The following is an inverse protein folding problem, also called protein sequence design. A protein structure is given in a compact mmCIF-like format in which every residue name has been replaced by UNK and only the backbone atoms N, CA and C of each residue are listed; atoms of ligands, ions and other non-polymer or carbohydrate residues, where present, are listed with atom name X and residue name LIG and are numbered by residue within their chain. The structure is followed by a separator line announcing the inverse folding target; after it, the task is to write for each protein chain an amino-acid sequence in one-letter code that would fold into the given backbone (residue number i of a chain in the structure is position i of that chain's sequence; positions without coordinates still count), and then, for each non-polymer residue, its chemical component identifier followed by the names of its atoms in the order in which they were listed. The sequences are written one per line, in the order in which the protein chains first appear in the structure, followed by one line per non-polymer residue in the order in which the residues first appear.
data_IF_776394483310
#
_entry.id   IF_776394483310
#
_cell.length_a   1.000
_cell.length_b   1.000
_cell.length_c   1.000
_cell.angle_alpha   90.00
_cell.angle_beta   90.00
_cell.angle_gamma   90.00
#
_symmetry.space_group_name_H-M   'P 1'
#
loop_
_entity.id
_entity.type
_entity.pdbx_description
1 polymer ?
#
# COMPACT_ATOMS: atom_id res chain seq x y z
N UNK A 1 -8.65 43.32 -25.44
CA UNK A 1 -7.91 45.17 -24.45
C UNK A 1 -8.29 45.85 -25.37
N UNK A 2 -8.87 47.11 -25.27
CA UNK A 2 -9.39 48.28 -25.68
C UNK A 2 -8.60 48.98 -25.30
N UNK A 3 -7.77 49.66 -26.75
CA UNK A 3 -6.97 50.99 -26.70
C UNK A 3 -7.21 51.82 -26.14
N UNK A 4 -6.64 53.30 -25.90
CA UNK A 4 -6.95 54.12 -25.50
C UNK A 4 -7.78 55.12 -26.76
N UNK A 5 -7.82 54.74 -28.06
CA UNK A 5 -8.68 55.25 -28.79
C UNK A 5 -9.74 54.55 -28.87
N UNK A 6 -10.21 53.38 -28.31
CA UNK A 6 -11.10 52.42 -28.31
C UNK A 6 -11.40 51.74 -29.34
N UNK A 7 -10.65 51.07 -29.77
CA UNK A 7 -9.92 50.32 -31.19
C UNK A 7 -10.09 48.75 -30.20
N UNK A 8 -10.85 48.03 -30.82
CA UNK A 8 -10.76 46.37 -30.25
C UNK A 8 -9.18 45.79 -30.48
N UNK A 9 -8.33 45.54 -30.07
CA UNK A 9 -7.31 44.75 -30.22
C UNK A 9 -7.65 43.24 -30.13
N UNK A 10 -8.03 42.02 -30.96
CA UNK A 10 -8.24 40.51 -31.17
C UNK A 10 -6.58 40.11 -31.07
N UNK A 11 -6.05 39.76 -29.54
CA UNK A 11 -4.93 38.92 -29.70
C UNK A 11 -5.31 37.64 -29.64
N UNK A 12 -4.90 37.20 -30.55
CA UNK A 12 -4.81 35.15 -30.84
C UNK A 12 -3.63 34.77 -29.63
N UNK A 13 -3.94 34.16 -28.77
CA UNK A 13 -2.98 33.91 -27.53
C UNK A 13 -3.03 32.57 -27.87
N UNK A 14 -1.91 32.11 -28.78
CA UNK A 14 -1.44 30.61 -28.80
C UNK A 14 -0.87 30.17 -27.82
N UNK A 15 -1.37 29.31 -26.65
CA UNK A 15 -0.95 28.93 -25.81
C UNK A 15 -0.68 27.53 -25.78
N UNK A 16 0.66 27.06 -25.97
CA UNK A 16 0.70 25.55 -26.74
C UNK A 16 0.58 24.94 -25.39
N UNK A 17 0.52 25.07 -24.54
CA UNK A 17 0.79 24.36 -23.10
C UNK A 17 -0.09 24.98 -22.31
N UNK A 18 -1.36 24.59 -22.13
CA UNK A 18 -2.74 25.28 -21.73
C UNK A 18 -2.61 23.75 -20.22
N UNK A 19 -2.48 24.80 -19.07
CA UNK A 19 -2.10 24.10 -18.06
C UNK A 19 -2.97 22.64 -17.20
N UNK A 20 -4.01 22.90 -18.07
CA UNK A 20 -5.15 21.67 -17.79
C UNK A 20 -5.46 21.44 -19.48
N UNK A 21 -5.31 20.31 -20.20
CA UNK A 21 -5.73 19.84 -21.23
C UNK A 21 -6.39 18.60 -21.38
N UNK A 22 -6.73 17.56 -22.04
CA UNK A 22 -7.24 16.43 -22.05
C UNK A 22 -5.69 16.05 -22.24
N UNK A 23 -4.78 16.54 -23.51
CA UNK A 23 -3.17 16.09 -23.96
C UNK A 23 -2.47 16.17 -22.56
N UNK A 24 -2.36 16.97 -22.10
CA UNK A 24 -1.58 17.22 -20.98
C UNK A 24 -2.01 16.36 -19.90
N UNK A 25 -2.76 16.23 -19.33
CA UNK A 25 -3.14 14.67 -18.43
C UNK A 25 -3.39 13.68 -18.51
N UNK A 26 -3.26 12.76 -20.17
CA UNK A 26 -3.13 11.52 -20.31
C UNK A 26 -2.30 11.13 -21.53
N UNK A 27 -1.58 12.31 -22.25
CA UNK A 27 -0.61 12.34 -23.34
C UNK A 27 1.07 12.56 -22.81
N UNK A 28 1.77 12.57 -23.54
CA UNK A 28 3.22 12.82 -23.19
C UNK A 28 3.43 14.53 -23.97
N UNK A 29 3.62 14.89 -22.67
CA UNK A 29 3.98 16.31 -22.95
C UNK A 29 5.53 16.63 -23.26
N UNK A 30 5.96 17.42 -24.18
CA UNK A 30 7.26 17.96 -24.18
C UNK A 30 7.26 19.50 -23.08
N UNK A 31 7.85 19.21 -22.37
CA UNK A 31 7.97 20.32 -21.44
C UNK A 31 9.79 21.34 -21.94
N UNK A 32 9.73 22.56 -21.19
CA UNK A 32 10.77 23.05 -21.51
C UNK A 32 12.53 22.12 -20.98
N UNK A 33 13.28 22.57 -21.21
CA UNK A 33 14.81 22.07 -20.77
C UNK A 33 14.36 20.10 -20.28
N UNK A 34 13.74 19.49 -21.29
CA UNK A 34 14.18 17.79 -21.54
C UNK A 34 13.72 17.80 -23.14
N UNK A 35 14.75 16.33 -23.01
CA UNK A 35 15.43 16.14 -24.28
C UNK A 35 14.06 15.43 -25.30
N UNK A 36 12.67 15.26 -24.39
CA UNK A 36 11.90 13.97 -24.60
C UNK A 36 10.38 14.42 -24.11
N UNK A 37 9.63 14.24 -24.91
CA UNK A 37 8.23 13.85 -24.46
C UNK A 37 8.31 13.10 -22.95
N UNK A 38 7.45 13.11 -21.80
CA UNK A 38 7.54 12.36 -21.19
C UNK A 38 6.11 12.46 -20.46
N UNK A 39 5.67 11.62 -19.12
CA UNK A 39 4.75 11.71 -18.79
C UNK A 39 5.08 12.66 -17.09
N UNK A 40 4.91 13.74 -16.26
CA UNK A 40 5.28 13.86 -15.43
C UNK A 40 4.33 14.47 -14.41
N UNK A 41 4.25 14.70 -13.52
CA UNK A 41 3.54 14.64 -12.38
C UNK A 41 4.31 15.84 -11.42
N UNK A 42 4.25 16.88 -11.26
CA UNK A 42 4.42 18.01 -10.54
C UNK A 42 3.59 19.01 -9.67
N UNK A 43 3.48 18.88 -8.41
CA UNK A 43 2.54 20.14 -8.20
C UNK A 43 2.69 21.24 -8.34
N UNK A 44 1.55 22.45 -8.44
CA UNK A 44 2.48 23.60 -8.95
C UNK A 44 2.78 24.25 -7.83
N UNK A 45 4.14 25.09 -7.75
CA UNK A 45 4.81 26.03 -6.99
C UNK A 45 4.25 26.95 -6.68
N UNK A 46 4.57 28.28 -6.14
CA UNK A 46 3.80 29.47 -5.87
C UNK A 46 4.26 30.62 -6.52
N UNK A 47 5.65 30.07 -7.68
CA UNK A 47 6.60 31.03 -8.59
C UNK A 47 5.74 31.41 -10.07
N UNK A 48 5.20 32.71 -10.57
CA UNK A 48 4.95 32.41 -11.45
C UNK A 48 5.26 31.80 -12.80
N UNK A 49 6.89 31.65 -12.75
CA UNK A 49 7.82 31.40 -13.47
C UNK A 49 8.08 29.88 -13.99
N UNK A 50 6.99 29.18 -12.81
CA UNK A 50 6.77 27.36 -12.84
C UNK A 50 5.51 27.18 -14.11
N UNK A 51 6.01 26.56 -14.70
CA UNK A 51 5.17 25.35 -15.77
C UNK A 51 4.77 24.11 -15.10
N UNK A 52 2.92 24.55 -14.85
CA UNK A 52 2.50 22.94 -14.00
C UNK A 52 2.65 22.01 -15.00
N UNK A 53 3.00 20.41 -14.30
CA UNK A 53 2.87 19.48 -15.00
C UNK A 53 2.02 18.57 -14.55
N UNK A 54 1.12 18.02 -15.00
CA UNK A 54 -0.32 17.54 -14.15
C UNK A 54 -0.30 16.08 -15.09
N UNK A 55 0.56 15.61 -15.61
CA UNK A 55 0.11 14.50 -16.05
C UNK A 55 -0.51 13.31 -14.79
N UNK A 56 -1.36 12.87 -15.37
CA UNK A 56 -2.36 11.95 -14.58
C UNK A 56 -2.06 10.13 -14.29
N UNK A 57 -0.73 10.18 -15.50
CA UNK A 57 -0.25 9.21 -16.17
C UNK A 57 0.50 8.34 -15.19
N UNK A 58 1.11 8.99 -14.12
CA UNK A 58 2.17 8.04 -13.25
C UNK A 58 1.11 8.13 -11.88
N UNK A 59 0.58 8.72 -11.49
CA UNK A 59 -0.26 9.04 -10.44
C UNK A 59 -1.20 7.59 -10.31
N UNK A 60 -2.10 7.24 -11.63
CA UNK A 60 -2.99 6.32 -12.13
C UNK A 60 -2.17 4.90 -12.03
N UNK A 61 -0.87 4.90 -12.64
CA UNK A 61 0.06 3.69 -12.24
C UNK A 61 0.78 3.29 -10.64
N UNK A 62 0.78 4.94 -10.35
CA UNK A 62 1.53 4.40 -9.24
C UNK A 62 0.23 3.66 -8.15
N UNK A 63 -0.85 4.20 -8.04
CA UNK A 63 -1.81 3.90 -7.06
C UNK A 63 -2.61 2.77 -7.78
N UNK A 64 -2.34 2.05 -9.09
CA UNK A 64 -2.60 0.87 -9.09
C UNK A 64 -1.96 -0.14 -8.51
N UNK A 65 -0.21 0.04 -9.39
CA UNK A 65 0.65 -0.47 -8.43
C UNK A 65 0.82 -0.75 -6.97
N UNK A 66 0.35 0.25 -6.06
CA UNK A 66 0.44 0.08 -4.63
C UNK A 66 -1.09 -0.89 -4.16
N UNK A 67 -1.91 -0.69 -4.68
CA UNK A 67 -3.29 -1.54 -5.12
C UNK A 67 -3.23 -2.94 -4.94
N UNK A 68 -2.48 -3.71 -6.15
CA UNK A 68 -1.76 -4.73 -6.52
C UNK A 68 -0.86 -5.05 -5.39
N UNK A 69 0.09 -4.43 -5.02
CA UNK A 69 0.93 -4.82 -4.14
C UNK A 69 0.04 -4.86 -2.86
N UNK A 70 -0.66 -3.98 -2.30
CA UNK A 70 -1.30 -3.84 -1.42
C UNK A 70 -2.17 -5.28 -0.90
N UNK A 71 -2.96 -5.70 -2.04
CA UNK A 71 -3.57 -6.76 -2.14
C UNK A 71 -3.11 -8.00 -2.16
N UNK A 72 -1.83 -8.38 -2.53
CA UNK A 72 -0.49 -9.55 -2.92
C UNK A 72 -0.25 -10.14 -1.46
N UNK A 73 -0.16 -9.07 -0.75
CA UNK A 73 0.02 -8.95 0.90
C UNK A 73 -1.05 -9.45 1.96
N UNK A 74 -2.10 -8.30 1.19
CA UNK A 74 -3.71 -8.50 2.72
C UNK A 74 -3.82 -10.14 1.95
N UNK A 75 -4.66 -10.38 1.28
CA UNK A 75 -5.21 -11.69 0.21
C UNK A 75 -4.56 -12.78 1.29
N UNK A 76 -3.60 -13.46 1.16
CA UNK A 76 -2.98 -14.43 2.06
C UNK A 76 -2.85 -14.54 3.35
N UNK A 77 -2.14 -13.14 3.88
CA UNK A 77 -2.94 -13.06 5.88
C UNK A 77 -4.70 -13.12 6.31
N UNK A 78 -5.19 -12.72 5.33
CA UNK A 78 -6.51 -12.60 5.40
C UNK A 78 -7.22 -13.96 5.54
N UNK A 79 -6.84 -14.82 4.44
CA UNK A 79 -6.71 -16.06 4.41
C UNK A 79 -6.70 -17.49 5.90
N UNK A 80 -5.53 -16.95 6.35
CA UNK A 80 -4.28 -17.54 7.04
C UNK A 80 -5.26 -17.22 8.16
N UNK A 81 -5.38 -16.24 8.61
CA UNK A 81 -6.28 -15.64 9.58
C UNK A 81 -7.53 -16.19 10.01
N UNK A 82 -8.34 -16.01 8.53
CA UNK A 82 -9.54 -17.10 8.83
C UNK A 82 -9.54 -18.33 9.15
N UNK A 83 -8.37 -18.40 8.17
CA UNK A 83 -8.03 -20.73 8.91
C UNK A 83 -7.51 -20.28 10.29
N UNK A 84 -6.74 -19.35 10.60
CA UNK A 84 -6.62 -19.78 12.57
C UNK A 84 -8.01 -19.31 13.29
N UNK A 85 -8.87 -18.01 12.88
CA UNK A 85 -10.16 -17.99 13.76
C UNK A 85 -10.89 -19.35 13.74
N UNK A 86 -10.82 -19.66 12.50
CA UNK A 86 -11.96 -20.98 12.36
C UNK A 86 -11.62 -22.12 13.14
N UNK A 87 -10.61 -22.41 13.11
CA UNK A 87 -9.99 -24.05 13.69
C UNK A 87 -9.71 -24.15 14.55
N UNK A 88 -8.71 -23.05 15.31
CA UNK A 88 -7.60 -22.71 16.28
C UNK A 88 -8.16 -21.88 17.66
N UNK A 89 -9.15 -21.02 17.33
CA UNK A 89 -9.26 -20.37 18.36
C UNK A 89 -10.83 -21.17 18.91
N UNK A 90 -10.92 -20.59 20.60
CA UNK A 90 -11.99 -21.49 21.52
C UNK A 90 -12.76 -20.66 21.07
N UNK A 91 -14.64 -21.32 20.89
CA UNK A 91 -15.63 -20.89 20.80
C UNK A 91 -15.70 -19.27 21.61
N UNK A 92 -15.24 -18.98 22.63
CA UNK A 92 -15.49 -17.63 23.27
C UNK A 92 -14.91 -16.90 23.13
N UNK A 93 -13.31 -16.99 22.79
CA UNK A 93 -12.55 -16.03 21.84
C UNK A 93 -13.22 -15.30 20.69
N UNK A 94 -13.69 -16.46 19.61
CA UNK A 94 -14.36 -16.58 18.31
C UNK A 94 -15.36 -15.44 18.67
N UNK A 95 -16.66 -15.68 19.54
CA UNK A 95 -17.42 -15.05 20.16
C UNK A 95 -16.88 -13.15 20.02
N UNK A 96 -15.81 -13.36 20.26
CA UNK A 96 -14.94 -11.34 21.04
C UNK A 96 -14.42 -10.87 19.49
N UNK A 97 -13.73 -12.26 18.52
CA UNK A 97 -13.20 -11.53 17.67
C UNK A 97 -13.88 -11.07 16.89
N UNK A 98 -14.96 -11.90 16.46
CA UNK A 98 -15.65 -11.86 15.17
C UNK A 98 -16.22 -10.11 15.14
N UNK A 99 -16.81 -9.98 16.20
CA UNK A 99 -17.61 -8.44 16.07
C UNK A 99 -16.33 -7.13 16.13
N UNK A 100 -15.01 -7.43 16.69
CA UNK A 100 -13.87 -6.98 17.03
C UNK A 100 -13.56 -6.33 15.04
N UNK A 101 -13.43 -7.59 14.47
CA UNK A 101 -13.49 -7.44 12.93
C UNK A 101 -14.01 -6.65 12.59
N UNK A 102 -15.69 -6.96 12.36
CA UNK A 102 -17.09 -6.29 11.85
C UNK A 102 -16.62 -4.65 12.46
N UNK A 103 -16.27 -4.20 13.64
CA UNK A 103 -16.16 -2.82 13.64
C UNK A 103 -14.92 -1.90 12.76
N UNK A 104 -13.80 -2.79 12.85
CA UNK A 104 -12.50 -2.47 12.08
C UNK A 104 -13.18 -2.44 10.59
N UNK A 105 -13.79 -2.99 10.10
CA UNK A 105 -14.41 -2.82 8.69
C UNK A 105 -15.13 -1.84 8.47
N UNK A 106 -15.79 -1.34 9.67
CA UNK A 106 -16.66 -0.12 9.32
C UNK A 106 -15.95 1.19 9.73
N UNK A 107 -14.45 0.99 9.75
CA UNK A 107 -13.77 2.41 10.37
C UNK A 107 -13.47 3.00 8.58
N UNK A 108 -13.77 4.11 8.56
CA UNK A 108 -13.24 5.03 7.12
C UNK A 108 -12.44 4.63 6.93
N UNK A 109 -12.08 3.93 5.85
CA UNK A 109 -10.79 3.14 5.04
C UNK A 109 -10.19 5.02 4.55
N UNK A 110 -10.48 5.86 4.64
CA UNK A 110 -9.78 7.26 3.94
C UNK A 110 -9.45 7.71 5.18
N UNK A 111 -10.01 7.51 5.94
CA UNK A 111 -8.91 7.76 7.41
C UNK A 111 -7.86 7.51 7.66
N UNK A 112 -8.03 5.96 7.70
CA UNK A 112 -6.80 4.90 8.03
C UNK A 112 -5.53 5.22 6.67
N UNK A 113 -6.26 5.12 5.51
CA UNK A 113 -5.15 5.83 4.24
C UNK A 113 -4.60 6.92 4.63
N UNK A 114 -5.36 7.84 5.19
CA UNK A 114 -4.80 9.27 5.32
C UNK A 114 -3.70 9.04 6.69
N UNK A 115 -3.80 8.79 7.11
CA UNK A 115 -3.26 8.40 8.73
C UNK A 115 -2.00 7.64 8.66
N UNK A 116 -2.13 6.24 7.78
CA UNK A 116 -1.50 5.47 7.01
C UNK A 116 -0.39 6.17 6.33
N UNK A 117 -0.31 6.74 5.47
CA UNK A 117 0.48 7.73 4.35
C UNK A 117 0.87 8.97 5.26
N UNK A 118 0.40 9.24 6.24
CA UNK A 118 1.18 10.77 6.91
C UNK A 118 2.09 10.53 7.86
N UNK A 119 1.91 9.22 8.72
CA UNK A 119 2.53 8.83 9.79
C UNK A 119 3.41 8.12 9.75
N UNK A 120 2.76 6.54 9.30
CA UNK A 120 3.01 5.32 9.20
C UNK A 120 4.24 5.09 8.01
N UNK A 121 3.98 5.64 6.79
CA UNK A 121 4.71 5.76 5.84
C UNK A 121 6.13 6.25 5.74
N UNK A 122 5.97 7.50 6.23
CA UNK A 122 7.53 7.87 6.56
C UNK A 122 7.96 7.28 8.18
N UNK A 123 7.27 6.81 9.05
CA UNK A 123 8.01 5.73 9.78
C UNK A 123 8.39 4.66 9.52
N UNK A 124 7.92 3.68 8.67
CA UNK A 124 8.45 2.45 7.76
C UNK A 124 9.59 2.96 6.91
N UNK A 125 9.57 3.97 6.52
CA UNK A 125 10.73 4.34 5.39
C UNK A 125 12.11 4.79 5.98
N UNK A 126 11.60 5.69 7.23
CA UNK A 126 13.37 5.55 8.19
C UNK A 126 13.96 4.42 8.50
N UNK A 127 12.79 3.39 8.68
CA UNK A 127 13.21 1.75 9.32
C UNK A 127 13.07 0.98 8.15
N UNK A 128 13.05 0.89 7.13
CA UNK A 128 12.48 -0.25 6.26
C UNK A 128 13.56 -1.77 6.07
N UNK A 129 14.99 -1.49 6.46
CA UNK A 129 15.82 -2.05 6.78
C UNK A 129 15.19 -2.90 8.00
N UNK A 130 14.88 -2.70 8.90
CA UNK A 130 14.53 -3.13 10.41
C UNK A 130 12.89 -3.72 10.16
N UNK A 131 11.97 -2.91 9.77
CA UNK A 131 10.80 -3.70 9.35
C UNK A 131 11.06 -5.19 8.80
N UNK A 132 11.62 -4.75 7.50
CA UNK A 132 11.81 -6.21 6.47
C UNK A 132 12.56 -7.28 7.09
N UNK A 133 13.67 -6.78 7.94
CA UNK A 133 14.43 -7.88 8.64
C UNK A 133 13.53 -8.79 9.58
N UNK A 134 12.44 -7.73 10.48
CA UNK A 134 11.36 -8.42 11.58
C UNK A 134 10.51 -8.99 10.45
N UNK A 135 10.12 -8.76 9.62
CA UNK A 135 8.74 -9.33 8.86
C UNK A 135 9.64 -10.33 8.45
N UNK A 136 10.31 -10.91 8.06
CA UNK A 136 10.93 -12.15 7.46
C UNK A 136 11.87 -12.99 8.62
N UNK A 137 12.52 -11.98 9.89
CA UNK A 137 12.66 -12.79 10.83
C UNK A 137 11.64 -13.71 11.47
N UNK A 138 10.38 -12.68 11.71
CA UNK A 138 9.72 -13.74 12.53
C UNK A 138 9.03 -14.76 12.20
N UNK A 139 8.63 -15.33 11.60
CA UNK A 139 7.94 -16.61 10.75
C UNK A 139 8.89 -17.62 10.53
N UNK A 140 10.34 -17.11 10.60
CA UNK A 140 11.96 -18.36 10.57
C UNK A 140 11.81 -18.45 12.22
N UNK A 141 11.75 -17.37 12.97
CA UNK A 141 12.06 -17.82 14.00
C UNK A 141 10.75 -19.00 15.16
N UNK A 142 9.64 -18.50 14.39
CA UNK A 142 8.43 -19.42 14.58
C UNK A 142 8.31 -21.01 14.01
N UNK A 143 8.88 -20.91 13.15
CA UNK A 143 9.08 -22.52 12.51
C UNK A 143 10.40 -22.62 13.32
N UNK A 144 11.14 -22.28 13.36
CA UNK A 144 12.77 -22.65 14.16
C UNK A 144 12.08 -23.04 15.78
N UNK A 145 11.48 -22.87 16.79
CA UNK A 145 11.03 -23.04 17.60
C UNK A 145 9.48 -23.90 17.59
N UNK A 146 9.23 -23.98 16.69
CA UNK A 146 7.82 -24.98 16.32
C UNK A 146 8.34 -26.62 16.07
N UNK A 147 9.42 -26.15 15.25
CA UNK A 147 9.86 -27.21 14.97
C UNK A 147 10.25 -28.49 15.56
N UNK A 148 11.49 -28.13 16.67
CA UNK A 148 12.19 -29.12 17.77
C UNK A 148 11.00 -29.16 19.02
N UNK A 149 10.02 -28.66 19.06
CA UNK A 149 8.57 -29.01 20.03
C UNK A 149 7.81 -29.85 19.48
N UNK A 150 7.28 -29.78 18.31
CA UNK A 150 7.01 -31.09 17.35
C UNK A 150 7.77 -32.18 17.46
N UNK A 151 9.01 -32.42 17.04
CA UNK A 151 9.72 -33.67 17.22
C UNK A 151 10.19 -34.33 18.28
N UNK A 152 10.29 -33.30 19.63
CA UNK A 152 10.23 -33.60 20.79
C UNK A 152 9.01 -34.88 21.63
N UNK A 153 8.06 -33.80 21.23
CA UNK A 153 6.23 -34.75 21.51
C UNK A 153 6.13 -35.71 20.71
N UNK A 154 6.69 -35.87 19.28
CA UNK A 154 6.48 -37.28 18.29
C UNK A 154 7.39 -38.36 18.95
N UNK A 155 8.93 -38.20 19.52
CA UNK A 155 9.58 -38.79 20.21
C UNK A 155 9.00 -39.26 21.34
N UNK A 156 8.37 -38.27 22.33
CA UNK A 156 7.78 -38.67 23.40
C UNK A 156 6.80 -39.62 23.27
N UNK A 157 5.60 -39.29 22.20
CA UNK A 157 4.76 -40.62 22.56
C UNK A 157 5.13 -41.64 21.38
N UNK A 158 6.38 -41.86 20.90
CA UNK A 158 6.47 -42.87 20.40
C UNK A 158 6.97 -43.92 21.85
N UNK A 159 7.56 -43.29 22.55
CA UNK A 159 7.63 -44.73 23.93
C UNK A 159 7.02 -45.71 24.24
N UNK A 160 7.23 -46.70 23.46
CA UNK A 160 6.79 -47.83 23.48
C UNK A 160 5.98 -47.95 25.30
N UNK A 161 4.46 -48.34 25.24
CA UNK A 161 4.09 -48.95 26.29
C UNK A 161 4.56 -50.60 26.88
N UNK A 162 5.75 -50.55 27.34
CA UNK A 162 6.26 -51.57 27.82
C UNK A 162 5.45 -52.27 29.31
N UNK A 163 4.25 -52.30 29.44
CA UNK A 163 3.58 -52.78 30.13
C UNK A 163 2.88 -53.93 29.62
N UNK A 164 2.95 -55.28 29.29
CA UNK A 164 1.98 -56.75 29.61
C UNK A 164 3.08 -57.67 29.54
N UNK A 165 3.60 -57.79 30.40
CA UNK A 165 4.07 -59.41 31.18
C UNK A 165 3.69 -59.19 32.69
N UNK A 166 1.99 -59.68 32.87
CA UNK A 166 2.40 -60.12 33.82
C UNK A 166 1.53 -61.16 33.98
N UNK A 167 2.19 -62.39 33.99
CA UNK A 167 1.68 -63.85 34.05
C UNK A 167 -0.39 -63.66 35.17
#
# INVERSE_FOLDING_TARGET
MLDDKGQMHKFELENAHPDVSYTALWNEVWYEGRDEAKYIWQASAGSDEFEAKMSMVPLAIGTLKAAFFAMLFATPLAIMSAIYVAYFITPVLRGKVKPTIEIMAALPTVILGFLAGLWLAPFIESYLSAVFSILLLLPVLMIATALPFVVIRALCLKKPSFSTFRR
#
